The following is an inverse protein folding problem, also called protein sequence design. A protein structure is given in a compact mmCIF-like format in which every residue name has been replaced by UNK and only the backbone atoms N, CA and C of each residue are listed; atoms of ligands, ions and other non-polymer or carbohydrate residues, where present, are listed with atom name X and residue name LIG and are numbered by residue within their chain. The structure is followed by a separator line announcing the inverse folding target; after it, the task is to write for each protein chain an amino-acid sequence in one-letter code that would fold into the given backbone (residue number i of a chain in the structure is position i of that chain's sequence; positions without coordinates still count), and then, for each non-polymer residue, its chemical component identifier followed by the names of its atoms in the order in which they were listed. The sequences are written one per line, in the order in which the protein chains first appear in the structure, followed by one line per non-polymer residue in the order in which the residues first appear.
data_IF_898371069324
#
_entry.id   IF_898371069324
#
_cell.length_a   1.000
_cell.length_b   1.000
_cell.length_c   1.000
_cell.angle_alpha   90.00
_cell.angle_beta   90.00
_cell.angle_gamma   90.00
#
_symmetry.space_group_name_H-M   'P 1'
#
loop_
_entity.id
_entity.type
_entity.pdbx_description
1 polymer ?
#
# COMPACT_ATOMS: atom_id res chain seq x y z
N UNK A 1 10.07 16.44 -36.46
CA UNK A 1 10.55 16.88 -34.98
C UNK A 1 9.99 15.29 -34.23
N UNK A 2 11.35 15.00 -33.61
CA UNK A 2 11.06 13.70 -32.79
C UNK A 2 10.85 14.54 -31.55
N UNK A 3 10.33 13.75 -30.76
CA UNK A 3 10.19 13.96 -29.36
C UNK A 3 10.91 12.54 -28.92
N UNK A 4 11.87 12.29 -28.09
CA UNK A 4 12.37 10.98 -27.33
C UNK A 4 11.84 11.63 -25.92
N UNK A 5 10.73 10.13 -25.59
CA UNK A 5 10.57 9.93 -24.13
C UNK A 5 11.46 9.03 -23.43
N UNK A 6 12.88 9.29 -23.04
CA UNK A 6 13.32 8.00 -22.31
C UNK A 6 12.88 7.33 -21.62
N UNK A 7 12.23 6.22 -21.32
CA UNK A 7 12.43 5.31 -20.27
C UNK A 7 13.60 4.71 -19.73
N UNK A 8 14.00 4.65 -18.73
CA UNK A 8 14.99 4.31 -18.00
C UNK A 8 14.48 3.61 -16.68
N UNK A 9 14.15 2.51 -17.16
CA UNK A 9 13.76 1.58 -16.02
C UNK A 9 15.38 0.14 -16.07
N UNK A 10 15.94 0.47 -15.41
CA UNK A 10 17.30 -0.19 -15.10
C UNK A 10 16.81 -1.44 -13.93
N UNK A 11 17.56 -2.44 -14.32
CA UNK A 11 16.91 -3.14 -12.50
C UNK A 11 18.55 -2.49 -11.69
N UNK A 12 18.29 -2.62 -10.75
CA UNK A 12 19.08 -2.08 -9.40
C UNK A 12 19.73 -3.61 -8.78
N UNK A 13 20.69 -3.92 -8.64
CA UNK A 13 21.39 -5.15 -8.20
C UNK A 13 20.78 -5.36 -7.07
N UNK A 14 20.09 -6.95 -6.84
CA UNK A 14 20.16 -7.41 -5.58
C UNK A 14 21.24 -8.23 -4.84
N UNK A 15 22.05 -7.29 -3.92
CA UNK A 15 22.76 -7.79 -2.79
C UNK A 15 21.70 -9.37 -1.81
N UNK A 16 22.44 -10.31 -2.17
CA UNK A 16 21.98 -11.42 -1.29
C UNK A 16 22.58 -11.54 -0.24
N UNK A 17 21.87 -12.06 1.05
CA UNK A 17 22.77 -13.21 1.44
C UNK A 17 21.80 -14.01 2.18
N UNK A 18 21.58 -14.76 1.38
CA UNK A 18 21.64 -16.55 2.30
C UNK A 18 20.17 -16.65 2.19
N UNK A 19 20.03 -18.00 1.95
CA UNK A 19 18.85 -18.61 1.77
C UNK A 19 18.15 -19.96 3.10
N UNK A 20 16.65 -19.19 3.29
CA UNK A 20 16.12 -19.76 4.24
C UNK A 20 14.94 -19.24 4.90
N UNK A 21 13.94 -18.71 4.21
CA UNK A 21 12.59 -19.04 4.99
C UNK A 21 11.71 -18.28 3.85
N UNK A 22 10.78 -19.41 3.23
CA UNK A 22 9.20 -19.38 2.75
C UNK A 22 8.14 -19.33 3.63
N UNK A 23 7.73 -18.58 3.95
CA UNK A 23 7.00 -18.07 4.40
C UNK A 23 5.29 -17.41 3.08
N UNK A 24 4.86 -18.45 2.79
CA UNK A 24 3.52 -17.84 2.55
C UNK A 24 2.42 -17.42 2.69
N UNK A 25 2.40 -16.01 3.31
CA UNK A 25 1.08 -15.51 4.37
C UNK A 25 -0.13 -15.56 3.34
N UNK A 26 -0.60 -16.22 3.52
CA UNK A 26 -2.35 -16.98 3.11
C UNK A 26 -2.58 -15.91 3.74
N UNK A 27 -3.74 -14.75 3.14
CA UNK A 27 -4.87 -14.03 3.84
C UNK A 27 -6.14 -14.73 3.77
N UNK A 28 -6.37 -14.99 4.49
CA UNK A 28 -8.27 -15.78 4.76
C UNK A 28 -9.13 -15.05 4.45
N UNK A 29 -9.99 -15.61 3.21
CA UNK A 29 -11.22 -15.07 2.54
C UNK A 29 -12.17 -15.06 3.97
N UNK A 30 -13.20 -13.85 3.80
CA UNK A 30 -14.31 -13.71 4.92
C UNK A 30 -14.84 -14.81 4.92
N UNK A 31 -14.80 -15.23 6.15
CA UNK A 31 -16.17 -16.23 6.99
C UNK A 31 -16.55 -15.13 8.24
N UNK A 32 -17.86 -14.64 8.21
CA UNK A 32 -18.15 -14.05 9.17
C UNK A 32 -18.44 -14.57 10.53
N UNK A 33 -18.25 -14.60 11.57
CA UNK A 33 -18.70 -15.26 12.73
C UNK A 33 -19.04 -14.44 13.44
N UNK A 34 -20.73 -14.68 13.78
CA UNK A 34 -21.62 -14.07 14.53
C UNK A 34 -21.34 -14.96 15.93
N UNK A 35 -20.87 -13.63 16.90
CA UNK A 35 -20.53 -14.01 17.95
C UNK A 35 -22.06 -14.06 19.10
N UNK A 36 -22.86 -14.98 19.51
CA UNK A 36 -24.32 -15.00 20.03
C UNK A 36 -23.83 -14.03 21.82
N UNK A 37 -24.21 -13.03 21.86
CA UNK A 37 -24.26 -12.49 23.45
C UNK A 37 -24.56 -13.47 24.11
N UNK A 38 -23.84 -13.81 24.88
CA UNK A 38 -24.71 -14.62 26.22
C UNK A 38 -24.60 -13.74 27.46
N UNK A 39 -25.04 -12.99 28.09
CA UNK A 39 -25.60 -12.17 29.59
C UNK A 39 -25.07 -13.40 30.81
N UNK A 40 -24.24 -13.12 31.31
CA UNK A 40 -24.14 -14.01 32.70
C UNK A 40 -23.57 -12.48 33.44
N UNK A 41 -24.41 -12.47 34.52
CA UNK A 41 -24.13 -11.35 35.33
C UNK A 41 -23.19 -11.98 36.51
N UNK A 42 -21.38 -11.63 36.31
CA UNK A 42 -20.79 -11.53 37.66
C UNK A 42 -20.39 -10.29 37.97
N UNK A 43 -21.72 -9.97 38.76
CA UNK A 43 -20.85 -8.36 39.65
C UNK A 43 -19.99 -8.80 40.73
N UNK A 44 -18.62 -8.40 40.23
CA UNK A 44 -17.35 -8.69 40.91
C UNK A 44 -16.92 -7.38 39.92
N UNK A 45 -17.02 -6.34 41.23
CA UNK A 45 -16.12 -5.02 41.22
C UNK A 45 -14.46 -4.96 41.34
N UNK A 46 -13.62 -5.87 40.25
CA UNK A 46 -12.48 -5.77 40.23
C UNK A 46 -12.27 -4.74 40.05
N UNK A 47 -11.99 -3.26 41.44
CA UNK A 47 -11.02 -2.40 41.24
C UNK A 47 -9.55 -2.75 40.97
N UNK A 48 -9.28 -3.29 39.49
CA UNK A 48 -7.74 -2.89 38.72
C UNK A 48 -7.06 -1.81 40.08
N UNK A 49 -6.43 -3.05 40.78
CA UNK A 49 -5.22 -2.26 41.36
C UNK A 49 -4.06 -2.08 40.57
N UNK A 50 -3.92 -0.89 39.35
CA UNK A 50 -3.01 -0.79 38.38
C UNK A 50 -2.22 -0.83 39.32
N UNK A 51 -1.42 -1.78 39.71
CA UNK A 51 -0.48 -2.16 40.41
C UNK A 51 0.73 -2.37 38.79
N UNK A 52 0.65 -1.94 38.07
CA UNK A 52 1.34 -2.53 36.66
C UNK A 52 3.07 -2.64 37.99
N UNK A 53 3.45 -4.02 37.48
CA UNK A 53 4.65 -3.96 37.96
C UNK A 53 5.52 -3.37 37.05
N UNK A 54 6.97 -2.44 37.36
CA UNK A 54 7.28 -1.62 36.38
C UNK A 54 7.93 -1.86 35.73
N UNK A 55 8.42 -2.93 35.72
CA UNK A 55 9.25 -4.10 34.75
C UNK A 55 8.11 -4.23 33.58
N UNK A 56 7.10 -4.79 33.70
CA UNK A 56 5.83 -5.33 32.93
C UNK A 56 5.69 -3.93 32.08
N UNK A 57 5.38 -3.12 32.77
CA UNK A 57 5.10 -1.04 32.10
C UNK A 57 6.07 -1.04 30.90
N UNK A 58 7.27 -1.29 31.66
CA UNK A 58 8.73 -0.76 30.54
C UNK A 58 9.13 -1.84 29.41
N UNK A 59 8.56 -2.80 29.66
CA UNK A 59 8.18 -3.84 28.45
C UNK A 59 6.81 -3.11 27.63
N UNK A 60 6.26 -3.30 28.00
CA UNK A 60 4.97 -2.83 27.43
C UNK A 60 5.34 -1.90 26.64
N UNK A 61 5.75 -0.75 27.22
CA UNK A 61 6.32 0.94 26.58
C UNK A 61 6.81 0.33 25.24
N UNK A 62 8.25 -0.60 26.02
CA UNK A 62 9.47 -0.85 24.66
C UNK A 62 8.52 -1.68 23.44
N UNK A 63 7.60 -2.65 23.70
CA UNK A 63 7.26 -3.04 22.51
C UNK A 63 6.17 -2.31 21.89
N UNK A 64 5.68 -1.28 22.45
CA UNK A 64 4.28 -0.47 21.35
C UNK A 64 5.37 0.51 20.72
N UNK A 65 6.57 1.06 21.26
CA UNK A 65 7.72 1.87 20.71
C UNK A 65 8.20 0.96 19.48
N UNK A 66 8.91 -0.04 18.94
CA UNK A 66 9.10 -1.26 18.71
C UNK A 66 8.01 -1.60 16.88
N UNK A 67 6.58 -2.05 17.56
CA UNK A 67 5.71 -1.83 16.33
C UNK A 67 4.99 -0.33 15.77
N UNK A 68 5.65 0.96 16.68
CA UNK A 68 5.32 1.69 16.01
C UNK A 68 6.14 2.30 15.28
N UNK A 69 7.61 2.17 15.27
CA UNK A 69 8.54 2.49 14.22
C UNK A 69 8.12 1.34 13.05
N UNK A 70 8.20 -0.31 13.60
CA UNK A 70 7.26 -0.93 11.85
C UNK A 70 6.18 -0.33 10.73
N UNK A 71 5.04 0.08 11.82
CA UNK A 71 4.17 0.20 11.35
C UNK A 71 4.70 2.18 10.63
N UNK A 72 5.75 3.26 11.33
CA UNK A 72 5.65 4.29 10.40
C UNK A 72 6.73 3.79 9.16
N UNK A 73 7.67 2.90 8.96
CA UNK A 73 8.24 2.56 8.04
C UNK A 73 7.55 1.84 6.65
N UNK A 74 6.74 1.08 7.44
CA UNK A 74 6.03 0.27 6.53
C UNK A 74 4.59 1.30 5.45
N UNK A 75 4.11 2.59 6.50
CA UNK A 75 3.55 3.39 6.22
C UNK A 75 4.03 4.48 4.85
N UNK A 76 5.62 4.82 5.17
CA UNK A 76 6.46 5.51 4.37
C UNK A 76 6.93 4.67 2.61
N UNK A 77 6.91 3.52 3.33
CA UNK A 77 7.17 2.27 1.82
C UNK A 77 6.03 2.43 1.09
N UNK A 78 4.97 2.63 1.94
CA UNK A 78 3.08 3.01 0.86
C UNK A 78 3.01 3.86 0.52
N UNK A 79 3.38 5.37 0.98
CA UNK A 79 3.58 6.44 0.24
C UNK A 79 4.40 6.37 -1.20
N UNK A 80 5.88 5.78 -1.07
CA UNK A 80 6.32 5.70 -1.71
C UNK A 80 5.59 5.17 -3.26
N UNK A 81 5.33 3.82 -2.80
CA UNK A 81 4.50 2.90 -3.60
C UNK A 81 3.26 3.95 -4.17
N UNK A 82 2.34 4.66 -3.39
CA UNK A 82 1.52 5.22 -3.66
C UNK A 82 1.52 6.51 -5.12
N UNK A 83 2.75 7.06 -4.85
CA UNK A 83 3.14 8.36 -5.42
C UNK A 83 3.59 7.65 -6.98
N UNK A 84 4.52 6.60 -7.03
CA UNK A 84 4.27 5.77 -8.32
C UNK A 84 3.32 5.82 -9.13
N UNK A 85 2.03 4.70 -8.34
CA UNK A 85 1.09 4.60 -9.02
C UNK A 85 0.47 5.84 -9.10
N UNK A 86 0.95 7.43 -8.63
CA UNK A 86 -0.25 8.26 -9.12
C UNK A 86 0.16 8.73 -10.68
N UNK A 87 1.94 8.85 -10.13
CA UNK A 87 2.80 8.98 -11.42
C UNK A 87 2.75 8.32 -12.93
N UNK A 88 2.55 7.20 -12.93
CA UNK A 88 1.61 6.16 -13.29
C UNK A 88 0.50 6.56 -14.23
N UNK A 89 -0.11 6.78 -13.88
CA UNK A 89 -1.75 7.21 -14.01
C UNK A 89 -1.97 8.31 -14.52
N UNK A 90 -1.01 9.44 -13.99
CA UNK A 90 -0.52 11.23 -14.87
C UNK A 90 -0.08 11.17 -16.02
N UNK A 91 0.79 10.20 -16.53
CA UNK A 91 1.63 9.50 -17.67
C UNK A 91 0.56 8.89 -18.52
N UNK A 92 -0.16 7.56 -18.17
CA UNK A 92 -1.02 7.43 -18.72
C UNK A 92 -2.06 8.02 -19.47
N UNK A 93 -2.83 9.25 -18.18
CA UNK A 93 -3.71 10.14 -18.86
C UNK A 93 -3.02 11.31 -19.83
N UNK A 94 -1.52 11.51 -19.45
CA UNK A 94 -1.09 12.67 -20.67
C UNK A 94 -1.08 12.36 -21.52
N UNK A 95 -0.34 10.97 -22.07
CA UNK A 95 0.22 10.09 -23.13
C UNK A 95 -1.43 9.68 -23.99
N UNK A 96 -2.73 9.46 -23.56
CA UNK A 96 -4.10 8.97 -23.65
C UNK A 96 -4.56 10.24 -24.69
N UNK A 97 -4.47 11.62 -24.07
CA UNK A 97 -5.06 12.56 -24.22
C UNK A 97 -4.28 13.18 -25.23
N UNK A 98 -2.75 13.27 -25.58
CA UNK A 98 -2.49 13.96 -26.50
C UNK A 98 -2.41 13.03 -27.74
N UNK A 99 -2.44 11.86 -27.72
CA UNK A 99 -2.22 11.06 -28.84
C UNK A 99 -3.24 10.96 -29.25
N UNK A 100 -4.69 11.12 -28.67
CA UNK A 100 -6.37 11.56 -29.50
C UNK A 100 -6.02 12.89 -30.14
N UNK A 101 -4.90 13.93 -29.77
CA UNK A 101 -5.28 15.25 -30.28
C UNK A 101 -3.84 14.56 -31.27
N UNK A 102 -2.90 14.16 -31.41
CA UNK A 102 -2.20 13.95 -32.53
C UNK A 102 -2.47 12.70 -33.86
N UNK A 103 -3.51 11.91 -33.48
CA UNK A 103 -3.82 10.81 -34.63
C UNK A 103 -4.90 10.78 -34.53
N UNK A 104 -5.33 10.44 -35.90
CA UNK A 104 -6.93 9.79 -36.30
C UNK A 104 -6.85 8.83 -36.18
N UNK A 105 -8.18 7.61 -35.61
CA UNK A 105 -8.14 6.35 -35.69
C UNK A 105 -8.14 5.02 -36.41
N UNK A 106 -7.64 5.60 -37.50
CA UNK A 106 -7.37 4.84 -38.48
C UNK A 106 -5.56 4.64 -38.84
N UNK A 107 -4.88 5.86 -38.16
CA UNK A 107 -3.48 5.74 -38.26
C UNK A 107 -2.43 4.23 -37.34
N UNK A 108 -1.24 4.22 -37.41
CA UNK A 108 -0.89 3.08 -36.89
C UNK A 108 0.32 3.59 -36.08
N UNK A 109 0.28 4.05 -35.03
CA UNK A 109 1.35 4.05 -33.93
C UNK A 109 2.33 2.88 -33.56
N UNK A 110 3.49 3.60 -33.02
CA UNK A 110 4.72 2.53 -32.70
C UNK A 110 4.97 2.53 -30.80
N UNK A 111 4.70 1.13 -30.60
CA UNK A 111 4.46 1.53 -29.10
C UNK A 111 6.31 0.69 -28.89
N UNK A 112 6.66 1.67 -28.06
CA UNK A 112 8.20 0.71 -27.44
C UNK A 112 8.10 -0.37 -26.32
N UNK A 113 8.74 -1.71 -27.18
CA UNK A 113 8.82 -2.80 -25.63
C UNK A 113 10.20 -3.14 -25.69
N UNK A 114 10.56 -2.26 -24.59
CA UNK A 114 12.35 -2.50 -24.20
C UNK A 114 13.22 -1.81 -25.55
N UNK A 115 13.98 -2.65 -26.29
CA UNK A 115 14.93 -2.34 -27.22
C UNK A 115 14.41 -2.12 -28.72
N UNK A 116 12.64 -2.66 -28.40
CA UNK A 116 12.11 -2.92 -30.08
C UNK A 116 10.69 -1.67 -30.09
N UNK A 117 10.37 -1.62 -30.94
CA UNK A 117 9.07 -0.91 -31.60
C UNK A 117 8.19 -1.80 -32.48
N UNK A 118 6.59 -1.68 -31.98
CA UNK A 118 6.03 -2.22 -32.60
C UNK A 118 4.71 -1.56 -33.50
N UNK A 119 4.18 -1.77 -34.86
CA UNK A 119 3.40 -0.59 -35.21
C UNK A 119 2.55 -1.48 -34.44
N UNK A 120 1.30 -0.79 -34.21
CA UNK A 120 0.16 -0.99 -33.68
C UNK A 120 -1.28 -0.15 -34.11
N UNK A 121 -2.20 -0.72 -34.21
CA UNK A 121 -3.62 0.28 -34.55
C UNK A 121 -3.31 1.24 -32.81
N UNK A 122 -4.20 2.82 -33.68
CA UNK A 122 -4.15 3.69 -32.44
C UNK A 122 -5.39 3.18 -31.73
N UNK A 123 -6.82 2.79 -31.91
CA UNK A 123 -7.69 1.95 -30.86
C UNK A 123 -7.29 0.97 -29.94
N UNK A 124 -6.31 0.10 -30.72
CA UNK A 124 -5.50 -1.28 -29.69
C UNK A 124 -4.93 -0.44 -28.48
N UNK A 125 -3.77 0.16 -29.26
CA UNK A 125 -2.97 0.86 -27.88
C UNK A 125 -3.90 1.72 -26.81
N UNK A 126 -4.84 2.68 -27.01
CA UNK A 126 -5.72 3.04 -26.57
C UNK A 126 -6.46 2.06 -25.27
N UNK A 127 -6.88 1.39 -26.00
CA UNK A 127 -7.50 0.20 -25.14
C UNK A 127 -6.73 -0.36 -24.16
N UNK A 128 -5.71 -1.13 -24.59
CA UNK A 128 -4.63 -1.15 -23.48
C UNK A 128 -3.72 -0.44 -22.99
N UNK A 129 -3.86 0.84 -23.24
CA UNK A 129 -3.29 2.18 -21.66
C UNK A 129 -4.32 2.17 -21.05
N UNK A 130 -6.01 1.87 -21.24
CA UNK A 130 -6.91 2.20 -20.77
C UNK A 130 -7.00 1.21 -19.99
N UNK A 131 -6.72 -0.25 -19.87
CA UNK A 131 -6.30 -1.12 -18.96
C UNK A 131 -5.79 -1.26 -18.28
N UNK A 132 -4.28 -0.88 -18.24
CA UNK A 132 -3.86 -0.91 -17.62
C UNK A 132 -3.93 0.21 -16.61
N UNK A 133 -4.62 1.38 -16.74
CA UNK A 133 -5.25 2.62 -16.30
C UNK A 133 -6.37 2.30 -15.24
N UNK A 134 -7.23 1.19 -15.28
CA UNK A 134 -7.76 0.36 -14.62
C UNK A 134 -7.17 -0.11 -13.59
N UNK A 135 -6.26 -1.06 -13.84
CA UNK A 135 -5.26 -1.74 -12.94
C UNK A 135 -4.25 -1.44 -12.12
N UNK A 136 -3.81 0.15 -12.50
CA UNK A 136 -3.31 1.34 -11.79
C UNK A 136 -4.45 1.65 -10.37
N UNK A 137 -5.39 2.00 -11.43
CA UNK A 137 -6.51 2.72 -10.31
C UNK A 137 -6.96 1.50 -9.01
N UNK A 138 -7.23 0.27 -9.33
CA UNK A 138 -7.41 -0.81 -8.76
C UNK A 138 -6.30 -1.21 -7.70
N UNK A 139 -5.02 -0.72 -7.94
CA UNK A 139 -3.77 -1.09 -7.62
C UNK A 139 -3.82 0.51 -6.26
N UNK A 140 -4.20 1.52 -6.74
CA UNK A 140 -4.36 2.63 -5.80
C UNK A 140 -5.30 2.51 -4.94
N UNK A 141 -6.20 1.89 -5.04
CA UNK A 141 -7.49 1.35 -4.03
C UNK A 141 -7.03 1.03 -2.84
N UNK A 142 -5.95 -0.08 -3.43
CA UNK A 142 -5.61 -1.20 -2.58
C UNK A 142 -4.79 -0.54 -1.41
N UNK A 143 -3.78 0.58 -1.84
CA UNK A 143 -2.91 0.90 -1.34
C UNK A 143 -3.13 2.13 -0.38
N UNK A 144 -4.49 2.54 -1.13
CA UNK A 144 -4.85 3.68 -0.02
C UNK A 144 -5.47 3.06 1.24
N UNK A 145 -6.33 1.71 1.07
CA UNK A 145 -6.81 1.37 2.25
C UNK A 145 -5.91 0.46 3.41
N UNK A 146 -4.99 0.29 2.55
CA UNK A 146 -3.49 -0.15 3.51
C UNK A 146 -2.99 1.16 4.43
N UNK A 147 -2.79 1.98 3.76
CA UNK A 147 -2.11 3.74 3.98
C UNK A 147 -3.18 3.92 5.33
N UNK A 148 -4.30 4.24 5.10
CA UNK A 148 -5.71 4.17 6.17
C UNK A 148 -5.40 3.38 7.35
N UNK A 149 -5.24 1.98 7.02
CA UNK A 149 -5.29 1.34 7.99
C UNK A 149 -4.15 1.84 8.84
N UNK A 150 -3.03 1.41 8.52
CA UNK A 150 -1.36 1.67 8.94
C UNK A 150 -1.43 3.43 10.16
N UNK A 151 -1.99 4.51 9.06
CA UNK A 151 -2.40 5.75 9.99
C UNK A 151 -3.41 5.88 11.20
N UNK A 152 -4.78 4.81 10.93
CA UNK A 152 -5.23 4.61 12.02
C UNK A 152 -4.66 4.23 13.04
N UNK A 153 -4.20 2.74 12.52
CA UNK A 153 -3.18 1.58 14.16
C UNK A 153 -2.31 2.44 14.20
N UNK A 154 -1.53 3.56 14.13
CA UNK A 154 0.07 4.18 14.51
C UNK A 154 -1.08 5.56 15.34
N UNK A 155 -2.20 5.84 14.77
CA UNK A 155 -2.51 7.00 15.85
C UNK A 155 -3.19 6.24 17.37
N UNK A 156 -3.91 5.16 16.74
CA UNK A 156 -4.07 4.36 18.33
C UNK A 156 -3.21 3.92 19.20
N UNK A 157 -2.18 3.70 18.31
CA UNK A 157 -0.38 3.21 19.37
C UNK A 157 -0.69 4.39 20.13
N UNK A 158 -0.62 5.50 19.55
CA UNK A 158 -0.09 6.82 19.82
C UNK A 158 -0.64 6.78 21.36
N UNK A 159 -2.11 7.07 21.03
CA UNK A 159 -3.39 7.30 22.10
C UNK A 159 -3.11 6.19 23.23
N UNK A 160 -2.68 5.41 23.01
CA UNK A 160 -2.79 4.13 24.11
C UNK A 160 -1.70 4.53 25.45
N UNK A 161 -0.33 4.76 24.16
CA UNK A 161 0.94 5.07 24.80
C UNK A 161 0.60 6.20 25.76
N UNK A 162 0.10 7.47 25.13
CA UNK A 162 -0.33 8.57 26.01
C UNK A 162 -1.05 8.03 27.30
N UNK A 163 -2.39 7.68 27.10
CA UNK A 163 -2.73 7.11 28.18
C UNK A 163 -2.41 6.12 29.40
N UNK A 164 -1.55 5.53 28.80
CA UNK A 164 -1.00 4.94 29.99
C UNK A 164 0.19 5.52 30.74
N UNK A 165 0.98 6.70 30.13
CA UNK A 165 1.99 7.57 30.50
C UNK A 165 1.41 8.47 31.75
N UNK A 166 0.04 9.53 30.76
CA UNK A 166 -0.62 10.48 31.32
C UNK A 166 -1.60 10.34 32.97
N UNK A 167 -1.63 9.06 32.67
CA UNK A 167 -2.18 8.67 33.92
C UNK A 167 -1.30 8.42 35.06
N UNK A 168 -1.25 9.54 35.42
CA UNK A 168 -0.23 10.04 36.67
C UNK A 168 -0.79 11.13 37.71
#
# INVERSE_FOLDING_TARGET
MVVEVLFFSGPVPYDSPDTSNQYYQYYPSSRAVRFRNQHSLNSNTYTVKMSLDPQALQKLLLEMDSQLNKSRAELSMCNVQLNRVETNISIVENTSSKLKELTKPEDSVWKGVGRAFLKTDTTQYLDQINKDKKEFLETQKGLKTKQHYLETTLENTIKSMTDIVGRK
#
